data_IF_204097280521
#
_entry.id   IF_204097280521
#
_cell.length_a   1.000
_cell.length_b   1.000
_cell.length_c   1.000
_cell.angle_alpha   90.00
_cell.angle_beta   90.00
_cell.angle_gamma   90.00
#
_symmetry.space_group_name_H-M   'P 1'
#
loop_
_entity.id
_entity.type
_entity.pdbx_description
1 polymer ?
#
# COMPACT_ATOMS: atom_id res chain seq x y z
N UNK A 1 1.32 33.90 -22.74
CA UNK A 1 0.28 32.64 -23.02
C UNK A 1 0.14 32.00 -21.50
N UNK A 2 -0.98 32.04 -20.86
CA UNK A 2 -1.48 31.12 -19.65
C UNK A 2 -1.39 30.34 -19.94
N UNK A 3 -1.00 29.06 -19.28
CA UNK A 3 -0.60 27.49 -19.04
C UNK A 3 -2.57 27.23 -18.68
N UNK A 4 -2.55 26.16 -19.63
CA UNK A 4 -3.77 25.15 -19.77
C UNK A 4 -4.15 24.46 -18.12
N UNK A 5 -4.58 25.11 -17.17
CA UNK A 5 -4.59 24.07 -15.96
C UNK A 5 -5.51 22.95 -16.36
N UNK A 6 -4.98 22.06 -16.71
CA UNK A 6 -5.53 20.64 -17.17
C UNK A 6 -6.13 20.88 -16.00
N UNK A 7 -7.70 19.38 -15.93
CA UNK A 7 -7.96 19.25 -15.06
C UNK A 7 -7.51 18.23 -14.53
N UNK A 8 -7.32 17.45 -13.40
CA UNK A 8 -6.48 16.32 -13.51
C UNK A 8 -7.04 15.28 -12.90
N UNK A 9 -8.56 15.87 -13.21
CA UNK A 9 -9.58 14.71 -13.02
C UNK A 9 -10.48 14.46 -14.39
N UNK A 10 -9.93 14.80 -15.23
CA UNK A 10 -10.37 14.55 -16.55
C UNK A 10 -10.07 13.14 -16.92
N UNK A 11 -10.83 12.42 -17.57
CA UNK A 11 -10.41 10.89 -17.94
C UNK A 11 -9.07 11.01 -18.84
N UNK A 12 -8.51 10.40 -18.90
CA UNK A 12 -7.54 10.28 -20.24
C UNK A 12 -8.36 9.30 -21.46
N UNK A 13 -8.15 9.66 -22.44
CA UNK A 13 -8.60 8.93 -23.59
C UNK A 13 -7.54 7.75 -23.99
N UNK A 14 -8.33 6.68 -23.73
CA UNK A 14 -7.43 5.14 -23.51
C UNK A 14 -7.97 4.14 -24.47
N UNK A 15 -7.24 3.56 -25.10
CA UNK A 15 -7.23 2.90 -25.93
C UNK A 15 -7.33 1.04 -25.10
N UNK A 16 -9.03 0.77 -25.17
CA UNK A 16 -9.30 -0.13 -24.74
C UNK A 16 -8.70 -1.45 -25.00
N UNK A 17 -8.03 -2.00 -24.53
CA UNK A 17 -7.04 -3.61 -24.84
C UNK A 17 -8.04 -4.49 -24.31
N UNK A 18 -9.02 -5.22 -24.67
CA UNK A 18 -9.55 -6.65 -24.66
C UNK A 18 -10.35 -6.41 -22.79
N UNK A 19 -11.08 -5.99 -22.66
CA UNK A 19 -11.33 -6.84 -21.09
C UNK A 19 -11.90 -8.14 -21.19
N UNK A 20 -10.91 -8.92 -20.18
CA UNK A 20 -11.46 -10.21 -19.82
C UNK A 20 -12.29 -10.12 -19.02
N UNK A 21 -13.60 -11.11 -19.00
CA UNK A 21 -14.89 -11.55 -19.12
C UNK A 21 -15.20 -11.48 -17.55
N UNK A 22 -16.20 -10.86 -16.81
CA UNK A 22 -16.09 -10.16 -15.30
C UNK A 22 -16.19 -12.04 -14.83
N UNK A 23 -15.76 -11.99 -13.60
CA UNK A 23 -16.14 -13.41 -12.89
C UNK A 23 -17.31 -13.01 -11.50
N UNK A 24 -18.26 -12.11 -12.07
CA UNK A 24 -19.12 -11.82 -10.81
C UNK A 24 -19.67 -12.64 -9.99
N UNK A 25 -19.35 -13.95 -9.88
CA UNK A 25 -19.88 -14.98 -8.47
C UNK A 25 -18.90 -14.87 -7.71
N UNK A 26 -17.30 -15.09 -8.29
CA UNK A 26 -16.12 -14.61 -7.29
C UNK A 26 -16.15 -13.62 -6.98
N UNK A 27 -16.40 -12.64 -7.44
CA UNK A 27 -16.09 -10.71 -6.88
C UNK A 27 -17.57 -10.50 -5.57
N UNK A 28 -18.48 -11.07 -5.68
CA UNK A 28 -19.54 -11.67 -4.74
C UNK A 28 -19.42 -12.22 -3.69
N UNK A 29 -18.55 -13.52 -3.78
CA UNK A 29 -17.97 -14.02 -2.67
C UNK A 29 -16.61 -13.76 -1.76
N UNK A 30 -15.93 -12.98 -2.38
CA UNK A 30 -14.72 -11.99 -1.84
C UNK A 30 -15.82 -11.08 -1.23
N UNK A 31 -16.83 -10.28 -1.95
CA UNK A 31 -17.46 -9.44 -0.83
C UNK A 31 -18.00 -9.97 0.41
N UNK A 32 -18.58 -10.70 0.76
CA UNK A 32 -19.03 -11.86 1.71
C UNK A 32 -18.46 -11.54 2.49
N UNK A 33 -16.80 -12.07 2.13
CA UNK A 33 -15.81 -12.69 3.33
C UNK A 33 -15.23 -11.42 3.41
N UNK A 34 -15.05 -9.99 2.97
CA UNK A 34 -15.06 -8.99 3.65
C UNK A 34 -16.20 -8.57 4.71
N UNK A 35 -17.04 -8.54 4.17
CA UNK A 35 -18.02 -8.11 5.16
C UNK A 35 -18.32 -8.84 6.38
N UNK A 36 -18.10 -10.38 6.25
CA UNK A 36 -17.93 -11.23 7.77
C UNK A 36 -16.85 -10.82 8.53
N UNK A 37 -15.69 -9.93 8.01
CA UNK A 37 -14.62 -9.59 8.77
C UNK A 37 -14.89 -8.09 9.76
N UNK A 38 -15.85 -7.64 8.82
CA UNK A 38 -16.10 -5.96 9.24
C UNK A 38 -17.16 -6.24 9.99
N UNK A 39 -18.07 -7.33 9.94
CA UNK A 39 -18.85 -7.46 11.30
C UNK A 39 -18.54 -8.28 12.27
N UNK A 40 -16.60 -8.32 12.46
CA UNK A 40 -16.38 -9.00 13.31
C UNK A 40 -16.84 -10.28 13.32
N UNK A 41 -17.62 -11.12 12.41
CA UNK A 41 -17.68 -12.63 12.66
C UNK A 41 -16.78 -13.70 12.03
N UNK A 42 -15.59 -12.81 11.73
CA UNK A 42 -14.18 -13.30 11.54
C UNK A 42 -12.95 -13.00 12.00
N UNK A 43 -12.50 -13.77 12.31
CA UNK A 43 -10.63 -12.92 12.66
C UNK A 43 -9.97 -12.78 11.74
N UNK A 44 -8.64 -12.34 12.01
CA UNK A 44 -8.02 -11.55 10.76
C UNK A 44 -6.98 -12.96 10.33
N UNK A 45 -7.22 -13.85 11.19
CA UNK A 45 -6.21 -15.01 10.79
C UNK A 45 -7.20 -15.68 9.45
N UNK A 46 -8.49 -15.78 9.93
CA UNK A 46 -9.55 -17.16 9.35
C UNK A 46 -10.06 -15.73 8.06
N UNK A 47 -9.78 -14.62 8.26
CA UNK A 47 -9.88 -13.70 7.11
C UNK A 47 -8.87 -14.17 6.11
N UNK A 48 -8.13 -13.93 6.70
CA UNK A 48 -6.42 -14.43 5.54
C UNK A 48 -6.43 -15.67 4.92
N UNK A 49 -6.82 -16.26 5.68
CA UNK A 49 -7.33 -17.51 5.60
C UNK A 49 -8.19 -18.40 4.27
N UNK A 50 -8.83 -17.31 4.27
CA UNK A 50 -10.04 -17.31 3.04
C UNK A 50 -10.26 -16.34 2.11
N UNK A 51 -9.17 -15.62 2.03
CA UNK A 51 -8.54 -14.37 0.98
C UNK A 51 -7.48 -15.46 0.22
N UNK A 52 -6.78 -16.58 0.78
CA UNK A 52 -6.12 -17.37 -0.06
C UNK A 52 -6.37 -17.79 -1.36
N UNK A 53 -7.56 -18.14 -1.26
CA UNK A 53 -8.90 -18.96 -2.65
C UNK A 53 -8.76 -18.03 -3.85
N UNK A 54 -8.81 -16.51 -3.50
CA UNK A 54 -8.67 -15.49 -4.03
C UNK A 54 -7.31 -14.90 -4.81
N UNK A 55 -6.53 -15.28 -4.36
CA UNK A 55 -5.24 -14.93 -4.75
C UNK A 55 -4.56 -15.40 -6.04
N UNK A 56 -4.64 -16.86 -6.24
CA UNK A 56 -4.93 -17.26 -7.67
C UNK A 56 -6.11 -16.55 -8.51
N UNK A 57 -6.76 -15.85 -8.29
CA UNK A 57 -7.98 -15.79 -9.64
C UNK A 57 -7.31 -14.94 -10.42
N UNK A 58 -7.92 -15.18 -11.58
CA UNK A 58 -7.39 -14.58 -13.06
C UNK A 58 -7.89 -12.87 -13.54
N UNK A 59 -9.07 -12.40 -12.59
CA UNK A 59 -9.51 -11.27 -12.37
C UNK A 59 -8.85 -10.24 -11.43
N UNK A 60 -8.36 -9.27 -12.45
CA UNK A 60 -7.56 -8.42 -11.91
C UNK A 60 -8.20 -7.41 -10.73
N UNK A 61 -9.83 -7.44 -10.43
CA UNK A 61 -10.03 -6.55 -9.75
C UNK A 61 -10.11 -7.43 -8.55
N UNK A 62 -10.30 -8.92 -8.37
CA UNK A 62 -10.09 -9.37 -7.20
C UNK A 62 -8.77 -9.83 -6.90
N UNK A 63 -7.63 -9.72 -7.79
CA UNK A 63 -6.48 -9.56 -7.14
C UNK A 63 -6.34 -8.65 -6.57
N UNK A 64 -6.76 -6.93 -6.90
CA UNK A 64 -6.22 -5.45 -6.14
C UNK A 64 -6.79 -5.74 -5.26
N UNK A 65 -7.77 -6.12 -5.01
CA UNK A 65 -8.99 -6.14 -3.40
C UNK A 65 -8.47 -7.09 -2.89
N UNK A 66 -8.16 -8.07 -2.77
CA UNK A 66 -7.52 -8.99 -2.18
C UNK A 66 -5.92 -8.81 -1.72
N UNK A 67 -4.74 -8.16 -1.98
CA UNK A 67 -3.91 -7.54 -2.48
C UNK A 67 -3.76 -5.79 -0.86
N UNK A 68 -4.86 -5.22 -1.83
CA UNK A 68 -4.89 -4.05 -0.72
C UNK A 68 -6.17 -4.75 0.53
N UNK A 69 -6.38 -5.22 0.70
CA UNK A 69 -7.22 -5.44 1.76
C UNK A 69 -6.10 -6.19 3.04
N UNK A 70 -5.25 -7.19 2.50
CA UNK A 70 -4.03 -7.81 2.91
C UNK A 70 -2.75 -6.72 3.50
N UNK A 71 -2.43 -5.24 2.87
CA UNK A 71 -2.36 -4.32 3.78
C UNK A 71 -2.41 -3.09 4.68
N UNK A 72 -3.99 -3.93 5.11
CA UNK A 72 -4.81 -3.29 6.30
C UNK A 72 -5.59 -3.86 7.41
N UNK A 73 -5.19 -4.94 6.72
CA UNK A 73 -5.54 -6.39 8.48
C UNK A 73 -4.44 -6.91 8.24
N UNK A 74 -3.36 -7.38 7.89
CA UNK A 74 -2.30 -7.84 8.06
C UNK A 74 -1.66 -7.24 9.12
N UNK A 75 -1.44 -8.03 10.35
CA UNK A 75 -1.00 -7.88 11.94
C UNK A 75 -0.23 -9.03 12.20
N UNK A 76 0.66 -9.28 12.79
CA UNK A 76 0.99 -10.56 13.23
C UNK A 76 0.33 -11.15 14.61
N UNK A 77 -0.77 -10.61 14.59
CA UNK A 77 -1.69 -10.83 15.99
C UNK A 77 -3.15 -11.03 15.10
N UNK A 78 -3.37 -12.17 15.79
CA UNK A 78 -4.90 -12.60 15.62
C UNK A 78 -5.88 -11.48 16.27
N UNK A 79 -6.61 -10.98 15.49
CA UNK A 79 -7.70 -9.87 15.85
C UNK A 79 -8.96 -9.73 15.24
N UNK A 80 -10.06 -9.03 16.05
CA UNK A 80 -11.18 -8.30 14.99
C UNK A 80 -10.97 -7.21 14.39
N UNK A 81 -12.19 -6.79 13.69
CA UNK A 81 -11.93 -5.50 13.05
C UNK A 81 -11.16 -4.24 13.70
N UNK A 82 -10.34 -3.92 13.79
CA UNK A 82 -9.97 -2.67 14.76
C UNK A 82 -9.27 -1.97 13.39
N UNK A 83 -9.87 -1.07 12.47
CA UNK A 83 -9.80 0.22 11.62
C UNK A 83 -9.96 1.44 12.05
N UNK A 84 -9.65 2.45 11.43
CA UNK A 84 -10.39 4.08 11.54
C UNK A 84 -11.22 4.05 10.47
N UNK A 85 -11.70 5.43 10.63
CA UNK A 85 -13.15 5.66 9.84
C UNK A 85 -12.24 5.46 8.63
N UNK A 86 -11.42 6.48 8.62
CA UNK A 86 -10.90 6.11 7.15
C UNK A 86 -10.78 4.94 6.21
N UNK A 87 -9.50 4.24 6.91
CA UNK A 87 -10.13 2.52 6.65
C UNK A 87 -11.34 2.10 6.40
N UNK A 88 -11.84 2.29 7.21
CA UNK A 88 -13.52 1.88 7.13
C UNK A 88 -13.87 2.13 5.60
N UNK A 89 -13.83 3.69 5.51
CA UNK A 89 -14.51 3.69 4.32
C UNK A 89 -13.62 3.71 3.05
N UNK A 90 -12.19 3.16 2.87
CA UNK A 90 -12.04 2.65 1.77
C UNK A 90 -12.24 1.18 2.02
N UNK A 91 -12.52 0.39 2.47
CA UNK A 91 -13.18 -0.89 3.02
C UNK A 91 -14.18 -0.91 1.96
N UNK A 92 -15.24 -0.18 2.04
CA UNK A 92 -16.37 0.21 1.75
C UNK A 92 -16.01 0.55 0.12
N UNK A 93 -15.28 1.32 -0.32
CA UNK A 93 -14.89 1.44 -1.95
C UNK A 93 -14.63 0.23 -2.21
N UNK A 94 -13.77 -0.60 -1.96
CA UNK A 94 -13.30 -1.69 -2.06
C UNK A 94 -14.48 -2.58 -2.64
N UNK A 95 -15.53 -2.73 -1.70
CA UNK A 95 -16.42 -3.45 -1.98
C UNK A 95 -17.20 -2.59 -2.87
N UNK A 96 -17.52 -1.76 -2.75
CA UNK A 96 -18.29 -1.03 -4.35
C UNK A 96 -17.44 -1.53 -5.38
N UNK A 97 -16.07 -1.45 -5.41
CA UNK A 97 -15.17 -1.70 -6.88
C UNK A 97 -15.68 -3.75 -7.16
N UNK A 98 -15.75 -4.16 -6.22
CA UNK A 98 -16.04 -5.57 -6.65
C UNK A 98 -17.58 -5.98 -7.31
N UNK A 99 -18.56 -5.04 -6.44
CA UNK A 99 -19.82 -4.73 -7.18
C UNK A 99 -20.02 -4.20 -7.92
N UNK A 100 -19.25 -3.19 -8.81
CA UNK A 100 -19.62 -2.16 -9.77
C UNK A 100 -18.89 -3.02 -11.14
N UNK A 101 -18.86 -3.03 -11.98
CA UNK A 101 -18.47 -3.08 -13.47
C UNK A 101 -17.07 -2.41 -13.34
N UNK A 102 -16.25 -3.07 -12.59
CA UNK A 102 -14.43 -2.01 -12.93
C UNK A 102 -13.61 -2.42 -12.98
N UNK A 103 -12.24 -1.71 -13.79
CA UNK A 103 -10.89 -2.31 -14.58
C UNK A 103 -10.32 -1.88 -13.77
N UNK A 104 -9.25 -2.44 -13.53
CA UNK A 104 -7.59 -2.17 -12.23
C UNK A 104 -7.33 -1.68 -13.72
N UNK A 105 -6.64 -0.49 -13.85
CA UNK A 105 -5.58 0.16 -14.30
C UNK A 105 -3.90 0.31 -13.65
N UNK A 106 -3.08 -0.26 -14.09
CA UNK A 106 -1.84 -0.42 -13.55
C UNK A 106 -0.86 0.36 -14.29
N UNK A 107 -0.16 1.25 -13.70
CA UNK A 107 0.75 2.04 -14.17
C UNK A 107 1.83 1.87 -13.37
N UNK A 108 3.35 1.95 -14.22
CA UNK A 108 4.57 0.96 -13.16
C UNK A 108 5.57 1.77 -14.01
N UNK A 109 6.53 2.71 -13.33
CA UNK A 109 7.28 3.17 -13.90
C UNK A 109 8.65 3.28 -13.40
N UNK A 110 10.00 3.25 -13.33
CA UNK A 110 11.27 3.02 -13.13
C UNK A 110 11.84 4.23 -12.76
N UNK A 111 12.16 4.68 -12.13
CA UNK A 111 12.56 5.64 -11.44
C UNK A 111 14.24 6.14 -10.91
N UNK A 112 14.87 6.69 -11.49
CA UNK A 112 16.70 6.83 -11.22
C UNK A 112 16.76 8.06 -10.56
N UNK A 113 17.34 8.21 -9.17
CA UNK A 113 17.60 9.33 -8.03
C UNK A 113 19.19 9.71 -7.66
N UNK A 114 19.70 11.03 -7.27
CA UNK A 114 20.36 10.72 -7.07
C UNK A 114 21.14 10.21 -5.65
N UNK A 115 19.70 9.53 -4.75
CA UNK A 115 19.53 8.74 -3.88
C UNK A 115 19.89 7.32 -3.96
N UNK A 116 20.24 6.45 -5.08
CA UNK A 116 20.49 5.56 -5.71
C UNK A 116 22.49 5.96 -5.82
N UNK A 117 22.97 6.72 -6.04
CA UNK A 117 24.09 7.44 -6.18
C UNK A 117 24.75 7.29 -4.39
N UNK A 118 24.01 7.87 -4.05
CA UNK A 118 24.75 8.35 -2.65
C UNK A 118 24.24 6.81 -2.01
N UNK A 119 23.49 5.45 -2.01
CA UNK A 119 23.44 4.25 -1.35
C UNK A 119 24.65 4.02 -1.77
N UNK A 120 24.66 3.42 -3.48
CA UNK A 120 26.16 3.26 -4.02
C UNK A 120 27.80 3.46 -3.49
N UNK A 121 27.37 4.80 -3.20
CA UNK A 121 28.93 5.35 -3.12
C UNK A 121 29.18 4.91 -1.34
N UNK A 122 28.23 4.96 -0.55
CA UNK A 122 28.41 4.38 0.70
C UNK A 122 28.50 3.28 1.10
N UNK A 123 27.66 2.64 0.33
CA UNK A 123 28.01 0.73 0.49
C UNK A 123 29.22 0.70 -0.08
N UNK A 124 30.20 1.25 -1.09
CA UNK A 124 31.28 1.02 -1.48
C UNK A 124 32.25 1.58 -0.60
N UNK A 125 31.90 2.33 0.14
CA UNK A 125 33.12 2.94 1.32
C UNK A 125 32.70 1.85 2.28
N UNK A 126 31.55 0.83 2.64
CA UNK A 126 31.32 0.22 3.70
C UNK A 126 32.46 -1.21 3.40
N UNK A 127 32.13 -1.76 1.73
CA UNK A 127 32.81 -3.24 1.25
C UNK A 127 34.15 -2.46 1.23
N UNK A 128 34.63 -1.22 1.50
CA UNK A 128 36.38 -1.02 1.37
C UNK A 128 36.39 -1.48 2.82
N UNK A 129 35.94 -0.71 3.90
CA UNK A 129 36.66 -0.86 4.94
C UNK A 129 36.15 -1.79 5.80
N UNK A 130 35.74 -2.90 5.29
CA UNK A 130 34.75 -4.26 5.65
C UNK A 130 36.49 -5.20 4.88
N UNK A 131 36.89 -5.12 4.15
CA UNK A 131 37.89 -5.60 2.90
C UNK A 131 39.05 -5.21 4.00
N UNK A 132 39.38 -3.64 4.71
CA UNK A 132 40.22 -3.99 4.96
C UNK A 132 40.59 -3.89 6.60
N UNK A 133 39.66 -4.15 7.36
CA UNK A 133 39.55 -4.39 8.88
C UNK A 133 39.18 -6.05 9.31
N UNK A 134 38.90 -6.58 7.86
CA UNK A 134 38.52 -7.84 8.31
C UNK A 134 36.94 -8.15 8.88
N UNK A 135 36.46 -9.41 8.23
CA UNK A 135 35.00 -9.93 8.63
C UNK A 135 34.98 -10.36 10.35
N UNK A 136 34.24 -9.26 10.93
CA UNK A 136 33.83 -9.68 12.10
C UNK A 136 32.84 -9.16 12.97
N UNK A 137 32.85 -8.82 14.33
CA UNK A 137 31.75 -8.52 14.85
C UNK A 137 31.98 -6.70 15.07
N UNK A 138 33.11 -5.95 14.99
CA UNK A 138 33.32 -4.77 14.51
C UNK A 138 33.03 -4.62 13.78
N UNK A 139 32.53 -4.99 12.39
CA UNK A 139 31.89 -4.34 11.18
C UNK A 139 30.51 -4.07 11.34
N UNK A 140 29.41 -4.54 13.09
CA UNK A 140 28.03 -3.95 13.31
C UNK A 140 28.48 -2.05 13.63
N UNK A 141 29.54 -2.13 14.52
CA UNK A 141 29.84 -0.70 15.30
C UNK A 141 29.95 0.30 13.71
N UNK A 142 31.01 -0.73 12.83
CA UNK A 142 31.77 0.36 11.76
C UNK A 142 29.58 0.47 10.86
N UNK A 143 29.38 0.05 10.60
CA UNK A 143 27.64 0.12 10.11
C UNK A 143 26.64 0.97 10.70
N UNK A 144 26.90 1.31 11.78
CA UNK A 144 25.85 2.45 12.00
C UNK A 144 26.70 4.21 11.49
N UNK A 145 27.57 4.25 11.23
CA UNK A 145 27.53 5.78 10.74
C UNK A 145 26.42 5.66 8.91
N UNK A 146 27.05 4.58 8.47
CA UNK A 146 25.97 3.97 7.38
C UNK A 146 24.80 3.64 7.34
N UNK A 147 24.29 3.45 8.99
CA UNK A 147 22.81 3.48 8.77
C UNK A 147 22.09 4.88 9.24
N UNK A 148 22.68 6.04 9.87
CA UNK A 148 22.49 7.27 9.83
C UNK A 148 22.28 7.62 7.81
N UNK A 149 23.41 7.19 7.04
CA UNK A 149 23.29 7.70 5.85
C UNK A 149 21.93 7.27 5.12
N UNK A 150 21.68 5.64 5.63
CA UNK A 150 20.43 5.20 5.04
C UNK A 150 19.52 5.19 5.62
N UNK A 151 18.96 6.27 6.54
CA UNK A 151 17.99 6.31 7.34
C UNK A 151 17.86 7.73 7.14
N UNK A 152 18.89 8.46 7.04
CA UNK A 152 18.74 9.76 6.23
C UNK A 152 18.11 10.08 4.60
N UNK A 153 18.56 9.15 3.81
CA UNK A 153 18.38 8.89 2.12
C UNK A 153 16.40 8.18 2.28
N UNK A 154 16.11 7.36 3.21
CA UNK A 154 14.51 7.08 3.64
C UNK A 154 14.32 8.30 3.96
N UNK A 155 14.51 9.24 4.53
CA UNK A 155 13.54 10.44 4.53
C UNK A 155 13.47 11.50 3.62
N UNK A 156 14.73 11.44 2.45
CA UNK A 156 15.39 12.46 1.44
C UNK A 156 13.44 12.44 1.05
N UNK A 157 13.23 12.05 0.38
CA UNK A 157 11.77 12.00 -0.18
C UNK A 157 10.36 11.62 0.36
N UNK A 158 10.58 11.98 1.26
CA UNK A 158 9.04 11.56 2.03
C UNK A 158 8.62 13.16 2.12
N UNK A 159 8.27 13.45 1.08
CA UNK A 159 6.95 13.78 0.62
C UNK A 159 7.24 13.72 -1.30
N UNK A 160 7.32 12.60 -1.46
CA UNK A 160 6.67 12.60 -3.30
C UNK A 160 4.99 12.21 -3.01
N UNK A 161 5.04 13.62 -3.41
CA UNK A 161 3.53 13.89 -4.43
C UNK A 161 2.34 12.76 -3.94
N UNK A 162 2.16 12.45 -2.57
CA UNK A 162 1.25 12.29 -1.90
C UNK A 162 -0.17 13.19 -1.54
N UNK A 163 -0.29 13.84 -2.86
CA UNK A 163 -1.69 14.68 -3.50
C UNK A 163 -1.76 15.11 -1.77
N UNK A 164 -1.04 16.51 -2.10
CA UNK A 164 -1.94 17.90 -1.49
C UNK A 164 -3.21 18.01 -2.18
N UNK A 165 -3.95 16.97 -2.63
CA UNK A 165 -5.53 16.90 -3.11
C UNK A 165 -6.55 16.42 -1.83
N UNK A 166 -6.74 17.00 -1.24
CA UNK A 166 -7.74 16.62 0.39
C UNK A 166 -8.85 15.36 0.10
N UNK A 167 -8.90 15.46 -1.23
CA UNK A 167 -9.85 14.84 -1.68
C UNK A 167 -9.35 13.37 -2.08
N UNK A 168 -7.98 12.91 -2.12
CA UNK A 168 -7.32 11.51 -2.57
C UNK A 168 -8.06 10.68 -1.23
N UNK A 169 -8.03 11.03 -0.06
CA UNK A 169 -8.34 9.83 1.24
C UNK A 169 -10.39 9.52 0.79
N UNK A 170 -10.88 10.61 0.46
CA UNK A 170 -12.02 10.21 -0.49
C UNK A 170 -12.80 9.37 -1.69
N UNK A 171 -11.49 9.62 -2.56
CA UNK A 171 -11.63 8.88 -3.74
C UNK A 171 -11.41 7.47 -3.90
N UNK A 172 -9.75 7.89 -3.48
CA UNK A 172 -8.61 6.11 -3.61
C UNK A 172 -9.73 4.53 -3.38
N UNK A 173 -9.67 4.18 -4.07
CA UNK A 173 -9.07 3.73 -5.31
C UNK A 173 -9.30 4.04 -6.60
N UNK A 174 -10.11 5.04 -6.91
CA UNK A 174 -11.23 5.45 -7.95
C UNK A 174 -10.04 6.71 -8.45
N UNK A 175 -9.86 6.55 -10.07
CA UNK A 175 -8.57 7.73 -10.51
C UNK A 175 -9.68 9.53 -10.19
N UNK A 176 -11.21 9.15 -10.48
CA UNK A 176 -11.92 10.07 -10.33
C UNK A 176 -13.27 10.15 -9.79
N UNK A 177 -13.54 11.61 -8.92
CA UNK A 177 -15.22 11.31 -8.99
C UNK A 177 -15.92 10.60 -9.66
N UNK A 178 -15.54 10.98 -11.07
CA UNK A 178 -16.63 10.82 -11.91
C UNK A 178 -16.87 9.17 -11.87
N UNK A 179 -15.69 8.33 -11.66
CA UNK A 179 -15.82 7.18 -11.91
C UNK A 179 -16.04 6.25 -10.61
N UNK A 180 -15.97 7.17 -9.63
CA UNK A 180 -16.82 6.64 -8.47
C UNK A 180 -18.23 6.98 -8.63
N UNK A 181 -18.94 7.83 -9.26
CA UNK A 181 -20.39 8.26 -9.29
C UNK A 181 -20.70 6.99 -10.34
N UNK A 182 -20.14 6.48 -11.21
CA UNK A 182 -20.65 5.69 -12.20
C UNK A 182 -20.37 4.46 -11.61
N UNK A 183 -19.32 3.94 -11.02
CA UNK A 183 -19.44 2.79 -9.88
C UNK A 183 -20.62 2.48 -9.12
N UNK A 184 -21.04 3.72 -8.60
CA UNK A 184 -22.16 4.01 -7.47
C UNK A 184 -23.17 3.63 -8.38
N UNK A 185 -23.43 4.01 -9.89
CA UNK A 185 -25.00 4.29 -10.25
C UNK A 185 -25.16 2.64 -11.07
N UNK A 186 -23.85 2.33 -11.41
CA UNK A 186 -23.57 0.73 -11.98
C UNK A 186 -24.02 -0.26 -11.07
N UNK A 187 -23.50 -0.04 -9.46
CA UNK A 187 -24.44 -0.97 -8.60
C UNK A 187 -25.45 -0.54 -7.71
N UNK A 188 -26.23 -1.73 -7.15
CA UNK A 188 -27.24 -1.66 -5.84
C UNK A 188 -26.48 -0.73 -4.51
N UNK A 189 -25.15 -0.83 -4.49
CA UNK A 189 -24.29 -0.70 -3.19
C UNK A 189 -24.38 0.24 -1.97
N UNK A 190 -24.95 -0.17 -0.83
CA UNK A 190 -25.49 0.72 0.01
C UNK A 190 -23.96 0.22 1.07
N UNK A 191 -23.58 1.78 1.10
CA UNK A 191 -22.18 1.81 2.06
C UNK A 191 -22.78 1.71 3.90
N UNK A 192 -22.19 1.02 4.35
CA UNK A 192 -22.30 0.75 5.66
C UNK A 192 -21.63 1.57 6.39
N UNK A 193 -22.24 2.27 7.63
CA UNK A 193 -21.47 3.29 8.75
C UNK A 193 -21.03 2.62 9.31
N UNK A 194 -19.62 3.34 9.71
CA UNK A 194 -18.60 3.36 10.09
C UNK A 194 -18.99 2.67 11.91
N UNK A 195 -19.27 1.52 12.66
CA UNK A 195 -19.55 1.59 13.85
C UNK A 195 -18.88 2.49 15.18
N UNK A 196 -19.73 2.74 15.55
CA UNK A 196 -18.99 3.71 17.32
C UNK A 196 -18.27 2.96 17.59
N UNK A 197 -18.29 1.69 18.02
CA UNK A 197 -18.02 0.34 19.05
C UNK A 197 -16.62 -0.19 19.17
N UNK A 198 -16.37 0.34 17.60
CA UNK A 198 -14.78 -0.13 16.99
C UNK A 198 -14.06 1.08 17.28
N UNK A 199 -14.17 2.11 17.66
CA UNK A 199 -13.63 3.70 17.38
C UNK A 199 -12.41 3.21 18.34
N UNK A 200 -12.57 2.95 19.56
CA UNK A 200 -11.92 2.67 20.52
C UNK A 200 -11.03 1.57 20.63
N UNK A 201 -10.85 0.54 19.65
CA UNK A 201 -10.26 -0.68 19.53
C UNK A 201 -8.76 -0.29 19.31
N UNK A 202 -7.85 -0.93 19.50
CA UNK A 202 -6.65 -0.57 19.17
C UNK A 202 -5.75 -1.92 19.33
N UNK A 203 -4.69 -1.95 18.58
CA UNK A 203 -4.30 -3.42 18.26
C UNK A 203 -3.00 -3.42 19.54
N UNK A 204 -2.47 -1.71 19.37
CA UNK A 204 -1.13 -2.39 20.16
C UNK A 204 -1.29 -0.96 20.82
N UNK A 205 -0.64 -0.97 22.29
CA UNK A 205 -0.73 0.34 22.93
C UNK A 205 0.60 1.25 22.39
N UNK A 206 0.22 2.47 22.42
CA UNK A 206 0.94 3.09 21.97
C UNK A 206 3.21 2.97 22.53
N UNK A 207 3.43 2.80 23.25
CA UNK A 207 4.41 2.28 24.03
C UNK A 207 4.92 1.12 23.49
N UNK A 208 4.03 -0.02 22.95
CA UNK A 208 4.45 -0.81 21.97
C UNK A 208 4.71 -0.51 20.34
N UNK A 209 4.15 0.24 20.20
CA UNK A 209 4.52 1.03 18.79
C UNK A 209 5.72 1.53 19.00
N UNK A 210 6.07 2.48 20.18
CA UNK A 210 6.80 3.52 20.24
C UNK A 210 8.34 2.42 20.31
N UNK A 211 8.26 1.38 21.37
CA UNK A 211 9.52 0.51 21.47
C UNK A 211 9.83 -0.29 20.15
N UNK A 212 8.77 -0.81 19.23
CA UNK A 212 9.28 -1.47 18.18
C UNK A 212 9.25 -0.57 17.03
N UNK A 213 8.89 0.69 17.17
CA UNK A 213 9.94 1.81 15.92
C UNK A 213 11.54 1.76 16.20
N UNK A 214 11.44 2.30 17.63
CA UNK A 214 12.80 2.23 18.14
C UNK A 214 14.32 1.22 17.68
N UNK A 215 13.63 -0.18 18.14
CA UNK A 215 13.59 -1.46 17.54
C UNK A 215 14.06 -1.69 16.40
N UNK A 216 13.02 -1.20 15.65
CA UNK A 216 13.49 -1.40 13.77
C UNK A 216 14.47 -0.32 13.26
N UNK A 217 14.79 1.08 13.95
CA UNK A 217 15.93 2.05 13.90
C UNK A 217 16.79 1.30 14.37
N UNK A 218 16.86 0.58 15.39
CA UNK A 218 18.48 0.22 15.80
C UNK A 218 19.03 -0.66 15.33
N UNK A 219 18.21 -1.96 14.60
CA UNK A 219 18.33 -2.99 13.49
C UNK A 219 18.82 -2.15 12.63
N UNK A 220 18.07 -1.59 11.71
CA UNK A 220 18.31 -0.19 10.61
C UNK A 220 19.87 -0.18 10.84
N UNK A 221 20.17 0.78 12.11
CA UNK A 221 20.90 1.10 12.13
C UNK A 221 22.66 0.35 11.89
N UNK A 222 22.67 -1.30 12.56
CA UNK A 222 23.32 -2.12 12.90
C UNK A 222 23.69 -2.78 11.31
N UNK A 223 22.41 -2.88 10.72
CA UNK A 223 22.51 -3.70 9.54
C UNK A 223 22.62 -3.36 8.19
N UNK A 224 22.73 -1.82 8.30
CA UNK A 224 22.91 -0.44 7.28
C UNK A 224 23.15 -0.96 5.77
N UNK A 225 24.07 -2.20 5.77
CA UNK A 225 24.56 -2.43 4.68
C UNK A 225 23.20 -3.16 3.93
N UNK A 226 22.19 -3.96 4.56
CA UNK A 226 21.71 -4.28 3.83
C UNK A 226 20.46 -2.90 3.21
N UNK A 227 19.75 -2.11 3.84
CA UNK A 227 18.84 -1.23 3.08
C UNK A 227 19.60 -0.29 2.01
N UNK A 228 20.77 -0.53 2.44
CA UNK A 228 21.60 0.58 1.40
C UNK A 228 21.56 -0.19 0.11
N UNK A 229 22.21 -1.55 -0.33
CA UNK A 229 21.84 -2.36 -0.87
C UNK A 229 20.29 -2.32 -2.13
N UNK A 230 19.45 -1.91 -1.13
CA UNK A 230 17.97 -2.01 -1.85
C UNK A 230 17.88 -0.22 -2.31
N UNK A 231 18.23 0.58 -1.18
CA UNK A 231 18.33 1.99 -1.54
C UNK A 231 19.48 1.94 -2.61
N UNK A 232 20.28 1.50 -2.95
CA UNK A 232 20.89 1.74 -4.54
C UNK A 232 20.11 1.18 -5.95
N UNK A 233 19.22 0.80 -5.43
CA UNK A 233 18.50 0.03 -6.83
C UNK A 233 16.90 0.96 -7.07
N UNK A 234 16.94 1.14 -8.39
CA UNK A 234 15.34 2.10 -8.87
C UNK A 234 14.16 1.72 -8.35
N UNK A 235 14.07 2.61 -8.03
CA UNK A 235 12.57 3.07 -6.98
C UNK A 235 11.44 2.35 -8.51
N UNK A 236 10.70 1.51 -8.15
CA UNK A 236 9.97 1.47 -9.17
C UNK A 236 8.48 2.28 -8.35
N UNK A 237 7.74 2.75 -8.98
CA UNK A 237 6.52 3.76 -8.50
C UNK A 237 5.42 2.91 -9.42
N UNK A 238 4.62 2.12 -8.61
CA UNK A 238 3.34 2.03 -9.26
C UNK A 238 2.25 2.36 -8.19
N UNK A 239 1.26 2.79 -9.65
CA UNK A 239 0.28 3.21 -9.31
C UNK A 239 -1.38 2.41 -9.53
N UNK A 240 -2.04 2.20 -9.21
CA UNK A 240 -2.61 1.60 -9.37
C UNK A 240 -3.93 2.35 -9.26
N UNK A 241 -5.09 2.53 -10.36
CA UNK A 241 -6.36 3.21 -10.35
C UNK A 241 -7.74 2.12 -11.13
N UNK A 242 -8.59 2.40 -10.38
CA UNK A 242 -9.61 1.86 -10.63
C UNK A 242 -10.31 2.81 -11.67
N UNK A 243 -10.72 2.21 -13.00
CA UNK A 243 -11.91 3.11 -13.33
C UNK A 243 -13.07 2.23 -13.96
N UNK A 244 -14.18 3.24 -13.38
CA UNK A 244 -15.64 2.57 -13.88
C UNK A 244 -16.06 2.38 -15.57
N UNK A 245 -16.27 1.28 -16.05
CA UNK A 245 -16.97 0.98 -17.35
C UNK A 245 -18.08 1.85 -17.86
#
# INVERSE_FOLDING_TARGET
MPALQLNPYERPETNAQGADPIDSPSRESLAATIRAFLASDITAFEFDAQLDDFRSSKDAVIQHVVEAVWFHYDDCDDHRVCMSKAEWDYFQRLLLVLSADCQIDKETERIWSLKQLVAAASLCVFAILAFQIGWGTQLLILAIPFGFVSIALSFWHAPAKRCNDPFQPIIFPFATFTDLAIAYQSSRFRKTQYPKHIADRTLRSPFMTAFWQIYAYVIWLILSPVPLLFQMLPETRSQTCVKAA
#
